data_IF_595918872719
#
_entry.id   IF_595918872719
#
_cell.length_a   1.000
_cell.length_b   1.000
_cell.length_c   1.000
_cell.angle_alpha   90.00
_cell.angle_beta   90.00
_cell.angle_gamma   90.00
#
_symmetry.space_group_name_H-M   'P 1'
#
loop_
_entity.id
_entity.type
_entity.pdbx_description
1 polymer ?
#
# COMPACT_ATOMS: atom_id res chain seq x y z
N UNK A 1 6.40 20.70 4.69
CA UNK A 1 7.61 19.60 4.93
C UNK A 1 7.17 18.31 4.01
N UNK A 2 8.25 18.81 3.36
CA UNK A 2 8.53 17.55 1.95
C UNK A 2 9.27 16.35 2.50
N UNK A 3 10.27 16.25 3.58
CA UNK A 3 10.44 15.20 4.41
C UNK A 3 9.96 14.47 4.93
N UNK A 4 8.54 15.03 5.55
CA UNK A 4 7.69 14.25 6.39
C UNK A 4 7.50 12.50 6.10
N UNK A 5 7.13 11.88 6.73
CA UNK A 5 6.56 11.05 6.76
C UNK A 5 5.31 10.96 6.81
N UNK A 6 4.40 10.51 6.03
CA UNK A 6 2.54 10.37 5.98
C UNK A 6 1.85 9.26 6.10
N UNK A 7 0.98 8.71 6.67
CA UNK A 7 0.31 7.37 6.75
C UNK A 7 -1.02 8.33 6.23
N UNK A 8 -1.44 7.46 5.22
CA UNK A 8 -2.88 7.79 4.50
C UNK A 8 -4.37 6.56 4.66
N UNK A 9 -5.00 7.06 5.71
CA UNK A 9 -5.87 6.07 5.67
C UNK A 9 -7.40 6.45 5.14
N UNK A 10 -8.18 5.04 4.86
CA UNK A 10 -9.41 5.64 4.25
C UNK A 10 -10.28 5.84 5.72
N UNK A 11 -11.18 6.62 5.54
CA UNK A 11 -12.05 7.34 6.52
C UNK A 11 -13.04 6.50 7.50
N UNK A 12 -13.44 5.38 6.37
CA UNK A 12 -14.73 4.14 6.99
C UNK A 12 -14.78 3.03 6.70
N UNK A 13 -13.10 2.82 6.67
CA UNK A 13 -12.82 1.36 7.47
C UNK A 13 -12.96 1.25 9.07
N UNK A 14 -13.75 -0.47 9.16
CA UNK A 14 -13.59 -1.17 10.35
C UNK A 14 -12.86 -1.61 10.39
N UNK A 15 -11.69 -1.37 11.83
CA UNK A 15 -10.59 -2.01 11.93
C UNK A 15 -10.49 -2.69 13.47
N UNK A 16 -11.04 -3.96 13.18
CA UNK A 16 -11.03 -4.84 15.07
C UNK A 16 -9.48 -6.06 15.11
N UNK A 17 -8.89 -6.27 15.68
CA UNK A 17 -8.08 -5.45 16.80
C UNK A 17 -7.38 -4.17 16.53
N UNK A 18 -7.44 -2.88 16.80
CA UNK A 18 -7.24 -1.49 16.19
C UNK A 18 -5.27 -1.85 16.60
N UNK A 19 -5.22 -2.23 17.67
CA UNK A 19 -3.93 -2.32 18.35
C UNK A 19 -2.77 -3.20 16.96
N UNK A 20 -3.66 -4.22 16.40
CA UNK A 20 -2.57 -4.74 15.34
C UNK A 20 -2.42 -4.35 14.16
N UNK A 21 -3.39 -3.20 13.40
CA UNK A 21 -2.62 -2.58 12.86
C UNK A 21 -1.95 -1.43 13.10
N UNK A 22 -2.08 -1.06 14.18
CA UNK A 22 -0.84 -0.03 14.31
C UNK A 22 0.66 -0.39 14.73
N UNK A 23 0.81 -1.55 14.86
CA UNK A 23 2.20 -2.83 15.13
C UNK A 23 2.75 -2.61 13.58
N UNK A 24 1.53 -2.70 12.46
CA UNK A 24 2.34 -2.50 10.83
C UNK A 24 2.22 -1.49 10.46
N UNK A 25 2.01 -0.29 10.92
CA UNK A 25 1.66 0.99 10.81
C UNK A 25 3.32 1.62 10.86
N UNK A 26 3.74 1.27 12.32
CA UNK A 26 4.61 1.93 12.98
C UNK A 26 6.02 1.03 12.10
N UNK A 27 6.01 -0.44 11.94
CA UNK A 27 7.00 -0.98 11.32
C UNK A 27 6.85 -0.57 9.79
N UNK A 28 6.01 -0.15 9.13
CA UNK A 28 5.72 0.35 7.84
C UNK A 28 6.60 2.26 7.94
N UNK A 29 6.30 2.64 8.37
CA UNK A 29 6.85 4.04 8.87
C UNK A 29 8.81 4.19 9.12
N UNK A 30 8.72 2.89 9.85
CA UNK A 30 10.20 2.83 10.20
C UNK A 30 11.03 2.72 9.19
N UNK A 31 10.35 1.97 8.41
CA UNK A 31 10.68 0.85 6.95
C UNK A 31 10.89 2.46 5.74
N UNK A 32 9.99 3.00 5.98
CA UNK A 32 10.27 4.18 4.97
C UNK A 32 11.57 5.47 5.62
N UNK A 33 11.91 5.25 6.47
CA UNK A 33 13.23 5.84 6.52
C UNK A 33 14.56 4.96 5.87
N UNK A 34 14.49 3.49 5.72
CA UNK A 34 15.39 3.00 5.28
C UNK A 34 15.36 3.04 3.85
N UNK A 35 14.13 3.19 3.05
CA UNK A 35 13.30 3.43 2.05
C UNK A 35 12.51 4.39 1.52
N UNK A 36 13.18 5.73 1.63
CA UNK A 36 12.55 6.84 1.44
C UNK A 36 12.03 6.75 -0.04
N UNK A 37 12.64 6.19 -0.83
CA UNK A 37 11.98 6.79 -2.35
C UNK A 37 10.94 5.43 -2.51
N UNK A 38 10.16 4.70 -1.78
CA UNK A 38 9.22 3.51 -1.45
C UNK A 38 7.85 4.32 -1.06
N UNK A 39 7.03 4.15 -1.60
CA UNK A 39 5.62 3.65 -0.96
C UNK A 39 5.15 3.08 -0.22
N UNK A 40 4.60 2.34 1.18
CA UNK A 40 4.33 0.87 1.35
C UNK A 40 3.43 1.26 1.47
N UNK A 41 2.40 0.22 1.11
CA UNK A 41 0.70 0.25 0.90
C UNK A 41 0.86 -1.05 1.85
N UNK A 42 -0.40 -1.38 2.80
CA UNK A 42 -0.51 -2.58 4.10
C UNK A 42 -1.16 -3.38 2.81
N UNK A 43 -1.03 -4.20 3.45
CA UNK A 43 -2.04 -5.63 3.39
C UNK A 43 -2.97 -6.64 3.84
N UNK A 44 -3.57 -7.03 4.00
CA UNK A 44 -4.68 -8.11 4.78
C UNK A 44 -4.65 -9.01 3.79
N UNK A 45 -4.47 -10.19 4.75
CA UNK A 45 -4.50 -11.52 4.02
C UNK A 45 -6.03 -12.05 4.01
N UNK A 46 -6.71 -12.50 2.92
CA UNK A 46 -8.30 -12.75 2.48
C UNK A 46 -8.49 -13.65 3.24
N UNK A 47 -9.71 -13.59 4.11
CA UNK A 47 -10.32 -14.60 4.92
C UNK A 47 -11.52 -15.63 3.67
N UNK A 48 -11.96 -15.13 2.69
CA UNK A 48 -12.68 -15.30 1.78
C UNK A 48 -12.53 -14.99 0.11
N UNK A 49 -13.17 -14.91 -1.06
CA UNK A 49 -13.15 -14.58 -2.10
C UNK A 49 -13.74 -13.43 -2.23
N UNK A 50 -12.70 -12.49 -2.46
CA UNK A 50 -13.91 -11.07 -2.75
C UNK A 50 -13.45 -10.29 -4.18
N UNK A 51 -14.44 -9.98 -4.81
CA UNK A 51 -14.19 -9.72 -6.36
C UNK A 51 -14.19 -7.92 -6.29
N UNK A 52 -14.68 -7.69 -4.89
CA UNK A 52 -15.40 -6.07 -5.16
C UNK A 52 -13.85 -5.56 -4.44
N UNK A 53 -13.17 -6.39 -4.14
CA UNK A 53 -11.94 -5.70 -3.27
C UNK A 53 -10.47 -5.71 -4.37
N UNK A 54 -9.51 -4.75 -4.22
CA UNK A 54 -8.06 -4.53 -4.90
C UNK A 54 -7.48 -5.71 -4.36
N UNK A 55 -6.52 -6.56 -5.12
CA UNK A 55 -5.40 -7.56 -4.76
C UNK A 55 -4.39 -6.59 -4.88
N UNK A 56 -2.99 -7.27 -4.06
CA UNK A 56 -1.66 -7.35 -4.39
C UNK A 56 -1.03 -7.91 -3.82
N UNK A 57 -0.09 -8.39 -4.84
CA UNK A 57 0.75 -10.03 -5.02
C UNK A 57 1.84 -9.41 -4.19
N UNK A 58 2.40 -10.22 -3.12
CA UNK A 58 3.68 -9.81 -2.47
C UNK A 58 5.10 -10.44 -3.24
N UNK A 59 5.62 -9.93 -4.02
CA UNK A 59 6.91 -10.38 -4.14
C UNK A 59 7.92 -10.90 -3.10
N UNK A 60 8.97 -10.38 -3.44
CA UNK A 60 10.35 -10.47 -2.43
C UNK A 60 10.74 -9.58 -1.44
N UNK A 61 11.26 -10.38 -0.05
CA UNK A 61 11.41 -9.44 0.84
C UNK A 61 12.34 -8.24 0.38
N UNK A 62 12.22 -7.30 1.06
CA UNK A 62 13.50 -6.13 0.69
C UNK A 62 14.98 -6.50 1.49
N UNK A 63 15.89 -6.22 1.00
CA UNK A 63 16.96 -6.17 1.60
C UNK A 63 17.15 -5.70 2.87
N UNK A 64 17.88 -6.05 3.85
CA UNK A 64 18.14 -5.66 5.22
C UNK A 64 16.97 -5.80 6.45
N UNK A 65 15.22 -6.48 5.89
CA UNK A 65 14.05 -6.63 6.11
C UNK A 65 14.13 -8.09 6.56
N UNK A 66 13.26 -8.46 7.78
CA UNK A 66 13.31 -9.88 8.35
C UNK A 66 11.60 -9.90 8.09
N UNK A 67 11.50 -10.40 6.55
CA UNK A 67 10.49 -10.88 6.37
C UNK A 67 9.23 -9.94 5.59
N UNK A 68 9.15 -8.86 6.21
CA UNK A 68 8.41 -7.25 5.92
C UNK A 68 9.44 -6.13 5.76
N UNK A 69 9.12 -5.03 4.89
CA UNK A 69 8.42 -4.91 3.89
C UNK A 69 8.94 -6.00 2.32
N UNK A 70 7.98 -6.27 1.86
CA UNK A 70 7.85 -6.76 0.39
C UNK A 70 7.58 -6.27 -0.80
N UNK A 71 7.93 -6.29 -1.58
CA UNK A 71 8.06 -5.67 -3.24
C UNK A 71 6.89 -5.76 -3.37
N UNK A 72 5.97 -4.80 -4.12
CA UNK A 72 4.54 -5.16 -4.70
C UNK A 72 5.07 -5.57 -5.79
N UNK A 73 4.64 -7.38 -6.52
CA UNK A 73 4.23 -7.46 -8.19
C UNK A 73 3.10 -7.04 -9.09
N UNK A 74 2.38 -6.96 -8.52
CA UNK A 74 1.11 -6.91 -9.14
C UNK A 74 0.15 -5.98 -8.69
N UNK A 75 -0.86 -5.39 -8.96
CA UNK A 75 -2.27 -4.55 -8.25
C UNK A 75 -3.20 -5.76 -9.34
N UNK A 76 -4.27 -5.78 -8.49
CA UNK A 76 -5.47 -6.35 -9.22
C UNK A 76 -6.80 -6.05 -8.92
N UNK A 77 -7.15 -4.70 -9.32
CA UNK A 77 -8.68 -4.22 -9.25
C UNK A 77 -9.49 -4.68 -9.47
N UNK A 78 -10.51 -5.07 -8.58
CA UNK A 78 -11.75 -5.74 -8.75
C UNK A 78 -11.53 -6.59 -9.44
N UNK A 79 -11.17 -8.24 -9.33
CA UNK A 79 -10.85 -9.31 -10.23
C UNK A 79 -11.80 -10.25 -10.60
N UNK A 80 -11.88 -10.91 -11.86
CA UNK A 80 -12.54 -11.43 -11.81
C UNK A 80 -13.02 -12.65 -11.32
N UNK A 81 -13.55 -13.98 -10.74
CA UNK A 81 -13.68 -15.30 -10.46
C UNK A 81 -12.56 -15.95 -10.40
N UNK A 82 -11.96 -16.34 -11.98
CA UNK A 82 -10.60 -16.72 -11.96
C UNK A 82 -9.82 -16.03 -11.45
N UNK A 83 -9.50 -14.99 -12.09
CA UNK A 83 -8.78 -14.39 -11.33
C UNK A 83 -8.18 -14.20 -9.83
N UNK A 84 -9.28 -13.88 -8.97
CA UNK A 84 -9.45 -13.57 -7.54
C UNK A 84 -8.97 -15.24 -7.16
N UNK A 85 -8.96 -16.36 -7.53
CA UNK A 85 -9.15 -17.59 -7.03
C UNK A 85 -7.48 -18.09 -7.44
N UNK A 86 -6.82 -17.39 -8.59
CA UNK A 86 -5.50 -17.13 -8.65
C UNK A 86 -4.80 -16.48 -7.91
N UNK A 87 -5.20 -15.30 -7.44
CA UNK A 87 -4.51 -14.49 -6.23
C UNK A 87 -4.60 -14.93 -5.25
N UNK A 88 -5.53 -15.60 -4.75
CA UNK A 88 -5.85 -16.56 -3.42
C UNK A 88 -4.99 -17.44 -3.15
N UNK A 89 -4.73 -18.69 -4.52
CA UNK A 89 -3.26 -19.05 -4.36
C UNK A 89 -2.33 -19.00 -4.00
N UNK A 90 -1.97 -17.95 -5.10
CA UNK A 90 -0.62 -17.10 -4.99
C UNK A 90 -0.36 -16.42 -3.73
N UNK A 91 -1.11 -16.27 -2.75
CA UNK A 91 -1.24 -15.83 -1.60
C UNK A 91 -0.85 -14.13 -1.46
N UNK A 92 -1.83 -13.44 -2.54
CA UNK A 92 -1.93 -12.56 -2.58
C UNK A 92 -2.93 -11.54 -1.45
N UNK A 93 -2.63 -10.68 -1.25
CA UNK A 93 -3.32 -9.95 0.04
C UNK A 93 -4.24 -8.83 -0.81
N UNK A 94 -5.86 -8.78 0.65
CA UNK A 94 -6.53 -7.43 -0.36
C UNK A 94 -5.97 -6.34 0.22
N UNK A 95 -5.84 -4.99 -0.76
CA UNK A 95 -5.24 -3.67 -0.51
C UNK A 95 -6.68 -3.51 0.27
N UNK A 96 -5.94 -2.40 1.60
CA UNK A 96 -6.30 -2.10 2.54
C UNK A 96 -6.62 -0.28 2.41
N UNK A 97 -5.76 0.16 1.09
CA UNK A 97 -5.86 1.64 1.34
C UNK A 97 -5.22 2.75 2.11
N UNK A 98 -4.45 1.74 3.03
CA UNK A 98 -3.71 2.17 4.21
C UNK A 98 -1.93 2.28 3.47
N UNK A 99 -1.46 3.67 3.26
CA UNK A 99 -0.14 3.89 2.71
C UNK A 99 0.57 4.44 3.91
N UNK A 100 1.88 4.32 3.59
CA UNK A 100 3.22 5.15 4.48
C UNK A 100 3.65 5.60 3.41
N UNK A 101 4.02 6.68 3.66
CA UNK A 101 5.50 7.24 2.35
C UNK A 101 6.26 8.60 3.18
N UNK A 102 7.19 9.16 2.37
CA UNK A 102 7.70 10.31 2.21
C UNK A 102 6.32 11.27 1.43
N UNK A 103 6.31 12.35 1.81
CA UNK A 103 5.52 13.15 0.63
C UNK A 103 6.19 13.71 -0.07
N UNK A 104 7.12 14.07 -0.23
CA UNK A 104 8.17 14.41 -1.47
C UNK A 104 7.80 13.23 -2.49
N UNK A 105 7.95 11.98 -2.05
CA UNK A 105 7.94 10.71 -2.88
C UNK A 105 6.82 10.77 -3.26
N UNK A 106 5.57 10.66 -2.66
CA UNK A 106 4.07 11.03 -2.96
C UNK A 106 3.77 11.78 -4.29
N UNK A 107 4.79 13.28 -4.07
CA UNK A 107 4.43 14.48 -5.07
C UNK A 107 4.88 13.87 -5.94
N UNK A 108 6.36 13.37 -6.19
CA UNK A 108 7.23 13.04 -7.28
C UNK A 108 6.38 12.06 -8.11
N UNK A 109 5.38 10.78 -7.82
CA UNK A 109 4.86 10.07 -8.21
C UNK A 109 3.47 10.43 -9.28
N UNK A 110 2.68 11.45 -8.04
CA UNK A 110 1.88 12.26 -8.91
C UNK A 110 2.51 13.08 -9.95
N UNK A 111 3.51 13.66 -10.19
CA UNK A 111 3.90 14.26 -11.45
C UNK A 111 3.84 13.23 -12.68
N UNK A 112 4.71 12.19 -12.13
CA UNK A 112 5.13 11.23 -12.75
C UNK A 112 3.62 10.38 -13.50
N UNK A 113 2.79 10.12 -12.62
CA UNK A 113 1.70 9.27 -13.60
C UNK A 113 0.35 9.86 -13.59
N UNK A 114 0.16 11.19 -12.77
CA UNK A 114 -1.30 12.05 -13.08
C UNK A 114 -0.44 13.31 -13.02
N UNK A 115 -0.09 13.66 -13.92
CA UNK A 115 -0.05 15.38 -14.27
C UNK A 115 -0.67 16.23 -13.99
N UNK A 116 -1.75 15.99 -15.08
CA UNK A 116 -3.11 16.85 -15.26
C UNK A 116 -3.84 16.92 -13.96
N UNK A 117 -3.65 16.31 -13.09
CA UNK A 117 -4.04 16.33 -11.45
C UNK A 117 -3.19 16.96 -10.60
N UNK A 118 -1.92 16.64 -10.27
CA UNK A 118 -0.86 17.65 -10.28
C UNK A 118 -0.79 19.04 -10.39
N UNK A 119 -1.01 19.64 -11.64
CA UNK A 119 -1.34 20.52 -12.30
C UNK A 119 -2.41 21.35 -11.29
N UNK A 120 -3.33 21.09 -10.68
CA UNK A 120 -4.84 21.67 -9.92
C UNK A 120 -4.05 21.73 -9.16
N UNK A 121 -3.11 21.42 -8.19
CA UNK A 121 -2.44 21.63 -7.12
C UNK A 121 -1.61 22.87 -6.91
N UNK A 122 -1.19 23.20 -7.89
CA UNK A 122 -0.30 24.13 -8.66
C UNK A 122 -0.67 25.73 -8.71
N UNK A 123 -2.36 25.64 -8.97
CA UNK A 123 -3.29 26.35 -8.93
C UNK A 123 -3.60 27.19 -7.87
N UNK A 124 -3.43 26.67 -6.58
CA UNK A 124 -3.64 27.12 -5.26
C UNK A 124 -2.27 28.90 -4.85
#
# INVERSE_FOLDING_TARGET
DPDATVIIYPSDHFIYPEGRIMEFVVQAAVAVERFPNRVIPLGVRPESLNLEYGWMEPGVVLKGENGRPRSVVSFIEKPGLAEARNAMVRGALWNTFVMVGRVKKLWELGWRYLPDMMHLFEIL
#
